data_IF_579380406231
#
_entry.id   IF_579380406231
#
_cell.length_a   1.000
_cell.length_b   1.000
_cell.length_c   1.000
_cell.angle_alpha   90.00
_cell.angle_beta   90.00
_cell.angle_gamma   90.00
#
_symmetry.space_group_name_H-M   'P 1'
#
loop_
_entity.id
_entity.type
_entity.pdbx_description
1 polymer ?
#
# COMPACT_ATOMS: atom_id res chain seq x y z
N UNK A 1 28.40 4.72 20.28
CA UNK A 1 26.90 4.93 20.78
C UNK A 1 26.85 3.64 21.13
N UNK A 2 26.98 2.34 20.12
CA UNK A 2 26.50 0.89 20.21
C UNK A 2 27.26 -0.17 21.50
N UNK A 3 28.54 0.72 21.71
CA UNK A 3 29.10 0.09 23.02
C UNK A 3 28.28 -0.45 24.02
N UNK A 4 27.33 0.42 24.80
CA UNK A 4 26.66 0.13 26.19
C UNK A 4 25.18 -0.61 25.60
N UNK A 5 24.93 -0.87 24.25
CA UNK A 5 23.27 -1.12 23.97
C UNK A 5 23.35 -3.02 23.69
N UNK A 6 22.32 -3.82 24.77
CA UNK A 6 22.63 -5.26 24.65
C UNK A 6 21.70 -5.86 23.43
N UNK A 7 21.16 -5.05 22.79
CA UNK A 7 20.72 -5.73 21.90
C UNK A 7 19.42 -4.90 21.53
N UNK A 8 18.63 -5.01 20.06
CA UNK A 8 17.86 -4.30 19.34
C UNK A 8 15.92 -5.56 19.18
N UNK A 9 14.82 -4.77 19.70
CA UNK A 9 13.94 -5.49 19.53
C UNK A 9 12.85 -4.80 18.84
N UNK A 10 13.11 -5.63 17.09
CA UNK A 10 12.25 -5.00 15.86
C UNK A 10 10.71 -5.48 15.92
N UNK A 11 10.38 -4.96 15.29
CA UNK A 11 8.52 -4.36 15.60
C UNK A 11 8.22 -4.75 14.20
N UNK A 12 8.89 -4.45 13.14
CA UNK A 12 8.25 -4.23 11.62
C UNK A 12 8.61 -5.62 10.67
N UNK A 13 8.49 -5.98 9.88
CA UNK A 13 8.75 -6.80 8.51
C UNK A 13 9.70 -5.98 8.07
N UNK A 14 9.90 -5.36 7.58
CA UNK A 14 10.80 -4.28 7.01
C UNK A 14 11.86 -4.31 7.72
N UNK A 15 12.03 -3.79 8.63
CA UNK A 15 13.35 -3.47 9.82
C UNK A 15 13.68 -4.29 10.18
N UNK A 16 12.71 -6.07 10.09
CA UNK A 16 13.58 -7.22 10.09
C UNK A 16 13.95 -7.68 9.56
N UNK A 17 13.75 -7.65 7.89
CA UNK A 17 14.60 -7.48 6.64
C UNK A 17 16.07 -7.04 6.61
N UNK A 18 16.12 -5.58 7.10
CA UNK A 18 17.40 -4.66 7.28
C UNK A 18 18.15 -5.22 8.32
N UNK A 19 18.01 -5.96 9.22
CA UNK A 19 18.63 -7.04 10.84
C UNK A 19 19.04 -7.75 9.31
N UNK A 20 18.12 -8.61 9.20
CA UNK A 20 18.75 -9.70 8.32
C UNK A 20 19.97 -9.52 7.66
N UNK A 21 19.39 -8.59 6.35
CA UNK A 21 20.63 -7.98 5.62
C UNK A 21 22.10 -7.41 6.34
N UNK A 22 22.17 -6.83 7.42
CA UNK A 22 23.41 -6.74 7.74
C UNK A 22 23.73 -7.50 9.10
N UNK A 23 23.16 -8.45 9.36
CA UNK A 23 23.66 -9.71 9.80
C UNK A 23 24.72 -10.28 8.78
N UNK A 24 24.10 -10.60 7.53
CA UNK A 24 24.15 -11.23 6.36
C UNK A 24 25.86 -10.70 6.00
N UNK A 25 25.57 -9.17 6.12
CA UNK A 25 26.56 -8.26 5.53
C UNK A 25 27.57 -8.17 6.65
N UNK A 26 27.19 -8.90 7.60
CA UNK A 26 28.60 -8.62 9.15
C UNK A 26 28.88 -7.47 9.74
N UNK A 27 27.61 -6.59 9.40
CA UNK A 27 27.84 -5.02 9.58
C UNK A 27 26.47 -4.90 11.40
N UNK A 28 25.92 -5.60 11.47
CA UNK A 28 25.29 -5.76 12.59
C UNK A 28 26.12 -5.78 13.94
N UNK A 29 25.93 -4.78 14.68
CA UNK A 29 26.68 -4.89 15.94
C UNK A 29 26.50 -5.47 17.46
N UNK A 30 24.77 -5.43 17.49
CA UNK A 30 24.04 -6.00 18.67
C UNK A 30 22.94 -6.90 17.88
N UNK A 31 22.72 -8.51 19.11
CA UNK A 31 21.77 -8.82 18.58
C UNK A 31 20.97 -8.59 18.65
N UNK A 32 19.64 -8.95 17.97
CA UNK A 32 18.14 -8.60 17.38
C UNK A 32 17.29 -9.54 17.60
N UNK A 33 16.64 -8.91 18.21
CA UNK A 33 14.81 -9.95 18.25
C UNK A 33 13.96 -9.54 17.71
N UNK A 34 13.92 -10.51 16.63
CA UNK A 34 12.59 -10.44 15.15
C UNK A 34 10.84 -10.58 16.27
N UNK A 35 10.97 -9.51 17.27
CA UNK A 35 9.19 -9.38 18.04
C UNK A 35 8.07 -9.65 16.55
N UNK A 36 7.88 -9.25 15.42
CA UNK A 36 7.54 -9.12 14.08
C UNK A 36 6.87 -11.02 13.82
N UNK A 37 7.73 -11.82 13.99
CA UNK A 37 7.61 -12.96 13.75
C UNK A 37 6.68 -13.56 14.80
N UNK A 38 6.02 -13.21 16.30
CA UNK A 38 5.61 -13.84 17.04
C UNK A 38 4.12 -13.49 16.40
N UNK A 39 3.47 -15.17 16.82
CA UNK A 39 2.23 -14.89 15.88
C UNK A 39 1.05 -14.27 16.93
N UNK A 40 1.25 -13.69 18.06
CA UNK A 40 0.42 -12.78 18.27
C UNK A 40 0.53 -11.58 18.29
N UNK A 41 1.87 -11.09 16.92
CA UNK A 41 2.02 -9.94 16.50
C UNK A 41 2.15 -9.82 15.07
N UNK A 42 2.43 -11.04 14.14
CA UNK A 42 2.42 -11.51 12.69
C UNK A 42 0.84 -11.29 12.53
N UNK A 43 0.32 -12.21 13.09
CA UNK A 43 -1.09 -13.22 13.23
C UNK A 43 -2.06 -11.94 13.54
N UNK A 44 -1.46 -11.08 14.48
CA UNK A 44 -3.22 -10.33 14.99
C UNK A 44 -2.67 -9.02 14.49
N UNK A 45 -1.96 -8.08 14.88
CA UNK A 45 -1.37 -6.36 14.83
C UNK A 45 -1.12 -6.95 13.34
N UNK A 46 -0.71 -7.20 12.51
CA UNK A 46 -0.28 -6.98 10.85
C UNK A 46 -1.84 -6.85 10.16
N UNK A 47 -2.67 -8.20 10.62
CA UNK A 47 -3.85 -8.85 9.85
C UNK A 47 -5.17 -7.73 10.36
N UNK A 48 -5.49 -7.96 11.88
CA UNK A 48 -6.50 -7.61 12.59
C UNK A 48 -6.54 -6.17 12.72
N UNK A 49 -4.92 -5.84 12.93
CA UNK A 49 -4.90 -3.82 13.41
C UNK A 49 -5.62 -3.16 12.01
N UNK A 50 -4.79 -4.08 10.93
CA UNK A 50 -5.28 -3.11 9.67
C UNK A 50 -6.58 -3.20 8.86
N UNK A 51 -7.30 -4.19 9.70
CA UNK A 51 -8.73 -4.75 9.07
C UNK A 51 -9.39 -3.81 10.14
N UNK A 52 -9.19 -3.16 10.85
CA UNK A 52 -9.48 -2.43 12.00
C UNK A 52 -9.34 -1.23 11.29
N UNK A 53 -8.45 -0.15 11.41
CA UNK A 53 -8.27 0.82 10.72
C UNK A 53 -7.24 1.37 9.51
N UNK A 54 -7.92 0.92 8.81
CA UNK A 54 -7.54 1.51 6.92
C UNK A 54 -8.43 1.94 7.05
N UNK A 55 -10.01 0.98 7.08
CA UNK A 55 -10.84 1.87 6.94
C UNK A 55 -11.67 2.88 7.56
N UNK A 56 -11.09 2.79 8.77
CA UNK A 56 -10.96 4.18 9.81
C UNK A 56 -10.52 5.29 9.24
N UNK A 57 -9.16 5.53 8.62
CA UNK A 57 -8.81 6.48 8.42
C UNK A 57 -9.04 7.03 6.76
N UNK A 58 -9.39 5.97 5.86
CA UNK A 58 -10.04 6.80 4.85
C UNK A 58 -11.17 7.22 5.54
N UNK A 59 -12.14 6.81 5.98
CA UNK A 59 -13.35 7.48 6.39
C UNK A 59 -13.41 9.21 7.22
N UNK A 60 -12.08 9.15 7.87
CA UNK A 60 -11.47 10.06 8.74
C UNK A 60 -11.28 11.29 7.73
N UNK A 61 -10.26 10.45 6.90
CA UNK A 61 -9.57 11.34 5.54
C UNK A 61 -10.47 12.19 4.41
N UNK A 62 -11.84 11.32 4.23
CA UNK A 62 -12.31 11.53 2.95
C UNK A 62 -14.41 11.76 3.10
N UNK A 63 -14.78 11.01 4.31
CA UNK A 63 -15.87 10.49 4.48
C UNK A 63 -16.45 9.97 3.51
N UNK A 64 -15.51 9.16 2.45
CA UNK A 64 -16.57 8.77 1.83
C UNK A 64 -17.32 7.63 1.80
N UNK A 65 -18.41 7.48 0.96
CA UNK A 65 -19.05 6.27 1.12
C UNK A 65 -18.54 4.74 0.15
N UNK A 66 -17.98 3.49 0.87
CA UNK A 66 -17.29 2.57 0.57
C UNK A 66 -17.86 1.99 -0.60
N UNK A 67 -19.15 1.39 -0.24
CA UNK A 67 -20.02 0.27 -0.51
C UNK A 67 -20.50 0.21 -1.93
N UNK A 68 -20.21 -0.62 -3.14
CA UNK A 68 -20.05 -0.30 -4.47
C UNK A 68 -18.73 0.26 -5.30
N UNK A 69 -17.64 0.59 -4.65
CA UNK A 69 -16.43 1.33 -5.28
C UNK A 69 -15.68 0.05 -5.45
N UNK A 70 -14.57 0.37 -6.09
CA UNK A 70 -13.72 -0.84 -6.73
C UNK A 70 -12.65 -0.39 -6.30
N UNK A 71 -11.71 -1.38 -5.36
CA UNK A 71 -10.41 -1.31 -5.04
C UNK A 71 -9.61 -2.05 -5.48
N UNK A 72 -8.03 -1.67 -5.77
CA UNK A 72 -7.33 -2.29 -5.45
C UNK A 72 -6.41 -2.50 -4.55
N UNK A 73 -6.12 -3.19 -4.11
CA UNK A 73 -4.75 -3.81 -2.98
C UNK A 73 -3.81 -4.24 -3.56
N UNK A 74 -3.11 -3.39 -3.48
CA UNK A 74 -1.02 -4.38 -3.95
C UNK A 74 -0.63 -4.78 -2.80
N UNK A 75 -0.41 -6.23 -2.87
CA UNK A 75 0.16 -7.01 -1.82
C UNK A 75 -1.09 -7.85 -1.37
N UNK A 76 -0.98 -9.11 -0.82
CA UNK A 76 -1.68 -9.92 -0.17
C UNK A 76 -1.35 -10.63 1.09
N UNK A 77 -0.13 -10.31 2.01
CA UNK A 77 0.78 -10.74 3.00
C UNK A 77 -0.17 -10.01 4.48
N UNK A 78 0.15 -10.30 5.31
CA UNK A 78 -0.73 -9.99 6.44
C UNK A 78 -1.38 -8.73 6.66
N UNK A 79 -0.81 -7.76 6.11
CA UNK A 79 -1.22 -6.24 6.06
C UNK A 79 -2.64 -6.33 5.07
N UNK A 80 -1.77 -6.94 3.97
CA UNK A 80 -2.71 -7.44 2.53
C UNK A 80 -3.95 -7.64 2.86
N UNK A 81 -4.05 -8.76 3.73
CA UNK A 81 -5.11 -9.40 4.24
C UNK A 81 -5.92 -9.07 4.99
N UNK A 82 -5.64 -8.50 5.70
CA UNK A 82 -6.24 -7.13 6.94
C UNK A 82 -6.54 -6.07 6.02
N UNK A 83 -6.48 -5.88 5.16
CA UNK A 83 -6.79 -4.37 4.65
C UNK A 83 -7.66 -4.48 3.37
N UNK A 84 -7.94 -5.78 2.59
CA UNK A 84 -8.62 -6.06 1.52
C UNK A 84 -9.93 -6.96 2.50
N UNK A 85 -10.06 -7.32 3.86
CA UNK A 85 -11.13 -7.73 4.67
C UNK A 85 -11.66 -6.41 5.20
N UNK A 86 -10.92 -4.99 5.40
CA UNK A 86 -11.30 -3.69 5.69
C UNK A 86 -12.08 -3.17 4.58
N UNK A 87 -11.89 -3.10 3.78
CA UNK A 87 -12.87 -2.68 2.41
C UNK A 87 -14.06 -3.67 2.00
N UNK A 88 -13.26 -4.97 2.37
CA UNK A 88 -14.55 -5.91 1.88
C UNK A 88 -15.89 -5.79 2.68
N UNK A 89 -15.38 -5.82 3.92
CA UNK A 89 -16.27 -5.87 4.80
C UNK A 89 -17.86 -4.60 4.71
N UNK A 90 -17.33 -3.54 4.01
CA UNK A 90 -17.54 -2.09 3.73
C UNK A 90 -18.49 -2.20 2.55
N UNK A 91 -18.29 -3.38 2.39
CA UNK A 91 -19.30 -3.54 0.63
C UNK A 91 -18.29 -3.30 -0.60
N UNK A 92 -16.90 -2.67 -0.67
CA UNK A 92 -16.42 -2.93 -1.48
C UNK A 92 -15.89 -3.39 -2.70
N UNK A 93 -15.80 -3.58 -3.90
CA UNK A 93 -15.49 -4.79 -4.85
C UNK A 93 -13.75 -4.66 -4.58
N UNK A 94 -13.67 -5.38 -4.35
CA UNK A 94 -11.92 -5.81 -4.06
C UNK A 94 -11.44 -6.33 -4.93
N UNK A 95 -10.31 -6.13 -5.42
CA UNK A 95 -9.45 -6.84 -6.28
C UNK A 95 -8.04 -6.90 -5.72
N UNK A 96 -7.10 -7.73 -5.88
CA UNK A 96 -5.75 -7.95 -5.42
C UNK A 96 -4.83 -8.09 -6.36
N UNK A 97 -3.21 -7.44 -6.22
CA UNK A 97 -2.17 -7.83 -7.26
C UNK A 97 -1.37 -8.64 -6.11
N UNK A 98 -0.33 -9.73 -6.63
CA UNK A 98 0.24 -10.29 -5.93
C UNK A 98 1.54 -10.94 -6.83
N UNK A 99 2.68 -11.03 -6.44
CA UNK A 99 3.87 -11.56 -7.36
C UNK A 99 3.85 -12.84 -5.98
N UNK A 100 3.51 -13.62 -5.11
CA UNK A 100 3.85 -14.39 -4.71
C UNK A 100 2.58 -15.63 -5.26
N UNK A 101 2.90 -16.49 -5.66
CA UNK A 101 1.36 -17.20 -6.19
C UNK A 101 0.73 -17.82 -4.78
N UNK A 102 1.62 -18.69 -3.84
CA UNK A 102 0.85 -18.43 -2.64
C UNK A 102 -0.28 -17.54 -1.96
N UNK A 103 0.36 -16.63 -2.27
CA UNK A 103 -0.85 -15.24 -1.64
C UNK A 103 -1.73 -14.68 -2.27
N UNK A 104 -1.17 -14.84 -4.05
CA UNK A 104 -2.88 -15.20 -4.81
C UNK A 104 -3.92 -15.88 -4.92
N UNK A 105 -3.13 -17.36 -4.70
CA UNK A 105 -4.12 -18.68 -4.66
C UNK A 105 -4.61 -18.38 -2.87
N UNK A 106 -4.33 -17.70 -2.06
CA UNK A 106 -5.42 -17.67 -0.90
C UNK A 106 -6.20 -16.15 -1.24
N UNK A 107 -5.71 -15.24 -1.88
CA UNK A 107 -6.87 -14.05 -2.02
C UNK A 107 -7.90 -14.75 -3.05
N UNK A 108 -7.62 -15.67 -4.39
CA UNK A 108 -8.49 -16.28 -4.86
C UNK A 108 -9.56 -17.26 -3.86
N UNK A 109 -8.99 -17.97 -2.97
CA UNK A 109 -9.68 -18.84 -1.91
C UNK A 109 -10.99 -18.14 -1.46
N UNK A 110 -10.26 -16.71 -0.60
CA UNK A 110 -10.74 -16.06 -0.04
C UNK A 110 -12.18 -15.21 -1.01
N UNK A 111 -12.38 -15.25 -1.61
CA UNK A 111 -13.11 -14.80 -2.89
C UNK A 111 -13.06 -13.14 -3.41
N UNK A 112 -11.63 -13.49 -3.57
CA UNK A 112 -10.54 -11.97 -4.41
C UNK A 112 -10.48 -12.34 -5.84
N UNK A 113 -10.90 -11.33 -7.06
CA UNK A 113 -10.10 -11.05 -8.35
C UNK A 113 -8.87 -10.87 -8.40
N UNK A 114 -8.24 -11.64 -8.45
CA UNK A 114 -6.52 -11.34 -8.85
C UNK A 114 -6.01 -10.83 -9.98
N UNK A 115 -5.55 -9.36 -9.88
CA UNK A 115 -5.44 -9.14 -11.74
C UNK A 115 -3.84 -8.32 -11.17
N UNK A 116 -3.22 -8.52 -12.10
CA UNK A 116 -2.49 -7.45 -12.66
C UNK A 116 -2.47 -5.96 -12.97
N UNK A 117 -1.67 -4.66 -12.36
CA UNK A 117 -1.65 -3.54 -12.96
C UNK A 117 -1.26 -3.44 -13.81
N UNK A 118 -0.76 -4.40 -14.56
CA UNK A 118 0.35 -4.35 -15.84
C UNK A 118 -0.31 -6.02 -16.99
N UNK A 119 -0.64 -5.38 -18.21
CA UNK A 119 -0.94 -6.68 -18.95
C UNK A 119 -0.21 -7.97 -18.79
N UNK A 120 -0.48 -8.91 -18.92
CA UNK A 120 -0.33 -9.97 -18.66
C UNK A 120 0.95 -9.98 -17.30
N UNK A 121 0.49 -9.21 -16.15
CA UNK A 121 1.58 -9.66 -15.29
C UNK A 121 3.15 -8.92 -15.79
N UNK A 122 3.02 -8.20 -16.90
CA UNK A 122 4.39 -7.65 -17.31
C UNK A 122 4.84 -6.72 -16.97
N UNK A 123 5.70 -6.39 -16.18
CA UNK A 123 6.21 -4.95 -15.72
C UNK A 123 7.76 -4.39 -16.62
N UNK A 124 7.40 -3.68 -17.55
CA UNK A 124 8.48 -3.57 -18.45
C UNK A 124 9.06 -2.27 -18.30
N UNK A 125 8.56 -1.05 -17.04
CA UNK A 125 8.29 0.02 -16.90
C UNK A 125 8.77 1.44 -17.82
N UNK A 126 7.49 0.53 -18.83
CA UNK A 126 6.72 1.29 -19.45
C UNK A 126 5.43 2.11 -19.16
N UNK A 127 4.78 2.76 -20.12
CA UNK A 127 3.44 3.25 -20.13
C UNK A 127 2.41 1.87 -21.28
N UNK A 128 2.84 1.23 -22.36
CA UNK A 128 2.32 0.21 -23.20
C UNK A 128 1.53 -0.73 -22.75
N UNK A 129 2.25 -1.33 -21.47
CA UNK A 129 1.86 -2.36 -20.91
C UNK A 129 0.98 -2.18 -19.42
N UNK A 130 0.19 -0.96 -19.44
CA UNK A 130 -0.12 -0.54 -18.14
C UNK A 130 -1.75 -1.29 -18.87
N UNK A 131 -2.34 -1.84 -17.59
CA UNK A 131 -3.96 -2.33 -17.75
C UNK A 131 -4.73 -1.24 -17.45
N UNK A 132 -4.47 -0.07 -18.15
CA UNK A 132 -5.77 0.64 -18.41
C UNK A 132 -7.11 0.64 -18.29
N UNK A 133 -7.94 -0.17 -18.67
CA UNK A 133 -8.96 -0.69 -18.17
C UNK A 133 -9.33 -1.02 -16.43
N UNK A 134 -8.49 -1.92 -16.41
CA UNK A 134 -8.15 -1.95 -14.58
C UNK A 134 -8.08 -0.40 -13.61
N UNK A 135 -7.00 -0.05 -14.27
CA UNK A 135 -6.85 1.47 -13.23
C UNK A 135 -8.27 2.67 -13.42
N UNK A 136 -8.52 2.62 -14.74
CA UNK A 136 -9.53 3.74 -15.04
C UNK A 136 -10.79 3.41 -14.65
N UNK A 137 -10.76 2.25 -13.60
CA UNK A 137 -12.27 1.72 -12.99
C UNK A 137 -12.03 1.55 -11.59
N UNK A 138 -10.78 2.07 -11.24
CA UNK A 138 -10.32 1.79 -10.11
C UNK A 138 -10.50 2.83 -8.96
N UNK A 139 -11.76 2.74 -7.89
CA UNK A 139 -12.30 4.34 -7.41
C UNK A 139 -10.67 4.71 -6.32
N UNK A 140 -10.06 3.31 -5.70
CA UNK A 140 -9.04 3.24 -4.21
C UNK A 140 -7.87 2.65 -4.79
N UNK A 141 -6.75 2.81 -4.79
CA UNK A 141 -5.67 2.00 -4.21
C UNK A 141 -5.10 2.33 -3.32
N UNK A 142 -4.50 0.55 -2.79
CA UNK A 142 -3.85 0.55 -1.36
C UNK A 142 -2.60 -0.35 -1.66
N UNK A 143 -1.75 0.29 -1.27
CA UNK A 143 -0.31 -0.69 -1.08
C UNK A 143 -0.07 -1.02 0.59
N UNK A 144 0.60 -2.40 0.01
CA UNK A 144 0.48 -2.99 1.51
C UNK A 144 1.85 -4.45 1.30
N UNK A 145 2.85 -4.02 0.62
CA UNK A 145 3.79 -4.69 0.07
C UNK A 145 5.27 -4.56 1.06
N UNK A 146 5.73 -3.40 1.83
CA UNK A 146 6.70 -2.93 2.35
C UNK A 146 8.01 -2.96 0.97
N UNK A 147 7.38 -2.98 -0.29
CA UNK A 147 8.16 -2.87 -0.93
C UNK A 147 8.22 -1.87 -2.23
N UNK A 148 9.21 -1.71 -2.97
CA UNK A 148 9.37 0.37 -3.80
C UNK A 148 8.72 0.34 -4.96
N UNK A 149 7.96 0.90 -4.97
CA UNK A 149 7.26 1.60 -6.40
C UNK A 149 6.51 0.45 -7.13
N UNK A 150 5.89 -0.24 -5.81
CA UNK A 150 4.51 -0.97 -6.41
C UNK A 150 3.58 -0.37 -6.99
N UNK A 151 3.15 1.02 -6.65
CA UNK A 151 2.47 2.11 -7.35
C UNK A 151 3.10 2.97 -7.84
N UNK A 152 3.81 2.82 -9.33
CA UNK A 152 4.53 3.73 -10.04
C UNK A 152 3.71 4.93 -10.30
N UNK A 153 4.66 5.53 -11.37
CA UNK A 153 4.12 6.93 -11.91
C UNK A 153 3.15 6.79 -13.19
N UNK A 154 2.99 5.09 -13.72
CA UNK A 154 2.48 5.13 -14.74
C UNK A 154 1.22 4.75 -14.45
N UNK A 155 1.56 3.94 -13.26
CA UNK A 155 0.09 3.64 -12.66
C UNK A 155 -0.90 4.69 -12.31
N UNK A 156 -0.64 5.99 -11.72
CA UNK A 156 -0.76 7.09 -10.93
C UNK A 156 -1.68 7.70 -12.35
N UNK A 157 -0.58 7.76 -13.29
CA UNK A 157 -1.18 8.81 -14.41
C UNK A 157 -2.62 7.57 -15.21
N UNK A 158 -2.65 6.40 -14.85
CA UNK A 158 -3.63 5.50 -16.07
C UNK A 158 -5.09 5.59 -14.69
N UNK A 159 -4.81 6.24 -13.34
CA UNK A 159 -6.10 5.86 -12.45
C UNK A 159 -7.02 6.55 -12.57
N UNK A 160 -7.96 6.25 -12.43
CA UNK A 160 -9.38 7.04 -12.18
C UNK A 160 -9.26 8.35 -11.70
N UNK A 161 -9.71 9.55 -12.54
CA UNK A 161 -10.23 10.84 -11.91
C UNK A 161 -10.99 10.58 -10.49
N UNK A 162 -10.28 11.30 -9.42
CA UNK A 162 -10.97 11.32 -7.85
C UNK A 162 -10.55 10.06 -7.29
N UNK A 163 -9.55 8.93 -8.12
CA UNK A 163 -9.42 7.83 -6.93
C UNK A 163 -8.78 8.22 -6.03
N UNK A 164 -8.63 7.62 -4.79
CA UNK A 164 -7.95 7.62 -3.71
C UNK A 164 -7.17 6.46 -3.72
N UNK A 165 -5.75 7.27 -2.95
CA UNK A 165 -4.28 6.64 -3.02
C UNK A 165 -3.78 6.86 -1.62
N UNK A 166 -3.43 5.98 -1.09
CA UNK A 166 -2.83 5.48 0.18
C UNK A 166 -2.15 4.19 0.13
N UNK A 167 -1.12 3.84 0.90
CA UNK A 167 0.26 3.32 1.35
C UNK A 167 -0.36 2.92 3.18
N UNK A 168 -0.64 1.70 3.42
CA UNK A 168 -0.44 1.05 5.02
C UNK A 168 0.87 0.36 5.49
N UNK A 169 1.73 0.51 4.23
CA UNK A 169 2.99 -0.50 4.33
C UNK A 169 4.15 0.24 5.11
N UNK A 170 5.48 0.22 5.46
CA UNK A 170 5.85 1.16 6.53
C UNK A 170 6.73 2.24 6.00
N UNK A 171 6.76 2.11 4.51
CA UNK A 171 7.14 3.71 4.06
C UNK A 171 6.63 3.82 2.78
N UNK A 172 6.92 5.36 2.90
CA UNK A 172 6.06 5.56 1.78
C UNK A 172 6.52 5.73 -0.14
N UNK A 173 7.44 4.96 -0.21
CA UNK A 173 8.27 4.95 -1.21
C UNK A 173 7.40 3.22 -2.28
N UNK A 174 6.41 2.86 -1.79
CA UNK A 174 5.52 2.21 -2.29
C UNK A 174 5.23 3.07 -3.22
N UNK A 175 4.47 4.36 -2.72
CA UNK A 175 4.21 4.77 -4.38
C UNK A 175 5.23 6.12 -4.77
N UNK A 176 5.18 6.71 -6.13
CA UNK A 176 6.06 7.18 -6.43
C UNK A 176 5.52 8.46 -6.27
N UNK A 177 5.26 9.04 -5.25
CA UNK A 177 5.04 10.01 -4.55
C UNK A 177 6.14 11.28 -4.71
N UNK A 178 7.07 11.17 -5.24
CA UNK A 178 8.57 11.92 -5.50
C UNK A 178 7.93 12.20 -7.37
N UNK A 179 7.45 11.45 -7.91
CA UNK A 179 6.95 11.95 -9.21
C UNK A 179 5.67 12.64 -9.47
N UNK A 180 5.13 12.71 -7.96
CA UNK A 180 3.63 13.42 -8.25
C UNK A 180 4.38 14.87 -7.60
N UNK A 181 4.87 15.09 -6.74
CA UNK A 181 5.67 16.06 -6.27
C UNK A 181 6.24 17.13 -7.83
N UNK A 182 7.10 16.32 -8.30
CA UNK A 182 7.71 17.28 -9.41
C UNK A 182 6.61 16.96 -10.66
N UNK A 183 5.97 16.89 -10.46
CA UNK A 183 5.07 16.81 -12.22
C UNK A 183 3.48 16.91 -12.02
N UNK A 184 3.02 17.08 -10.45
CA UNK A 184 1.54 17.63 -10.15
C UNK A 184 1.83 18.34 -9.48
N UNK A 185 0.21 19.08 -9.33
CA UNK A 185 0.05 20.71 -8.44
C UNK A 185 -0.54 19.80 -7.06
N UNK A 186 -0.31 19.52 -6.61
CA UNK A 186 -0.50 19.50 -5.00
C UNK A 186 -1.42 21.02 -4.02
N UNK A 187 -2.85 20.31 -3.84
CA UNK A 187 -3.81 21.07 -2.76
C UNK A 187 -4.15 20.28 -1.61
N UNK A 188 -3.43 21.00 -0.57
CA UNK A 188 -4.09 21.06 0.74
C UNK A 188 -5.46 20.72 0.82
N UNK A 189 -6.62 19.81 1.02
CA UNK A 189 -8.07 20.30 1.72
C UNK A 189 -7.64 19.99 3.11
N UNK A 190 -6.84 19.16 3.94
CA UNK A 190 -7.28 19.59 5.40
C UNK A 190 -5.49 18.75 5.72
N UNK A 191 -5.06 18.74 6.97
CA UNK A 191 -3.98 18.01 7.12
C UNK A 191 -3.76 16.56 6.73
N UNK A 192 -2.68 15.81 5.97
CA UNK A 192 -2.97 15.05 5.68
C UNK A 192 -3.61 14.48 4.68
N UNK A 193 -4.39 15.27 3.86
CA UNK A 193 -5.19 15.03 2.80
C UNK A 193 -5.05 15.80 1.61
N UNK A 194 -4.44 15.04 0.67
CA UNK A 194 -4.31 16.37 -0.78
C UNK A 194 -4.89 16.18 -1.92
N UNK A 195 -5.21 17.15 -2.48
CA UNK A 195 -5.56 16.26 -4.43
C UNK A 195 -4.86 16.93 -5.06
N UNK A 196 -4.22 15.77 -5.91
CA UNK A 196 -2.95 15.92 -7.03
C UNK A 196 -3.62 15.94 -8.30
N UNK A 197 -3.24 17.16 -9.07
CA UNK A 197 -3.80 17.65 -10.02
C UNK A 197 -3.27 17.36 -10.91
N UNK A 198 -3.61 16.17 -11.89
CA UNK A 198 -2.33 15.79 -13.29
C UNK A 198 -2.70 16.46 -14.39
N UNK A 199 -3.46 17.60 -14.72
CA UNK A 199 -3.58 18.46 -15.65
C UNK A 199 -3.74 19.75 -14.89
N UNK A 200 -4.77 21.22 -15.66
CA UNK A 200 -5.10 22.09 -15.64
C UNK A 200 -6.72 21.56 -15.23
N UNK A 201 -7.30 20.73 -15.37
CA UNK A 201 -8.61 20.09 -15.66
C UNK A 201 -9.10 20.06 -14.05
N UNK A 202 -9.69 20.46 -13.67
CA UNK A 202 -10.37 20.47 -12.45
C UNK A 202 -10.77 19.63 -12.06
N UNK A 203 -11.40 18.57 -12.65
CA UNK A 203 -11.96 17.34 -12.58
C UNK A 203 -10.73 16.40 -12.52
N UNK A 204 -9.20 16.58 -13.30
CA UNK A 204 -8.60 15.32 -12.82
C UNK A 204 -7.57 15.26 -11.91
N UNK A 205 -7.97 14.66 -11.15
CA UNK A 205 -7.17 14.71 -9.76
C UNK A 205 -7.01 13.55 -9.11
N UNK A 206 -6.72 12.82 -7.97
CA UNK A 206 -6.30 12.03 -7.66
C UNK A 206 -6.30 12.54 -5.98
N UNK A 207 -6.97 11.75 -4.96
CA UNK A 207 -6.61 12.39 -3.32
C UNK A 207 -5.82 11.47 -3.21
N UNK A 208 -4.02 11.89 -2.38
CA UNK A 208 -3.22 11.20 -2.24
C UNK A 208 -3.57 11.75 0.07
N UNK A 209 -3.50 10.46 0.45
CA UNK A 209 -3.85 10.03 1.69
C UNK A 209 -2.25 10.10 2.54
N UNK A 210 -2.51 10.68 3.63
CA UNK A 210 -0.70 11.02 4.50
C UNK A 210 0.74 11.44 3.90
N UNK A 211 0.34 11.68 2.26
CA UNK A 211 1.57 11.85 1.62
C UNK A 211 2.19 10.82 1.26
N UNK A 212 1.50 9.72 1.11
CA UNK A 212 1.81 8.42 1.03
C UNK A 212 2.31 7.55 2.27
N UNK A 213 2.48 7.97 3.23
CA UNK A 213 3.28 7.48 4.61
C UNK A 213 1.77 6.38 4.83
N UNK A 214 2.10 5.51 6.13
CA UNK A 214 1.36 4.92 7.19
C UNK A 214 -0.36 5.64 6.98
N UNK A 215 -1.31 4.72 6.61
CA UNK A 215 -2.55 5.75 6.40
C UNK A 215 -3.29 5.84 7.53
N UNK A 216 -3.30 4.59 8.46
CA UNK A 216 -3.76 4.75 9.40
C UNK A 216 -3.56 5.17 10.86
N UNK A 217 -2.06 5.51 10.88
CA UNK A 217 -1.78 6.48 11.78
C UNK A 217 -1.74 7.70 12.19
#
# INVERSE_FOLDING_TARGET
LLDNIHGISEETTTGVHRLVEMLNKGTLKVPAINVNDAVTKSKNDNKYGCRHSLNDAIKRATDMFLAGRRALVIGYGDVGKGSTQSLRQEGMIVRVSEVDPICAMQACMDGFEVLSPYINGDNTGGAENINTRLLEDTDMIVTTTGNYHVCDRHMLAALKPGAVVCNIGHFDTEIDTQFMRDNWRWVEIKPQVHQIFRSDDENDYLILLAEGRLVNL
#
